data_IF_801907908954
#
_entry.id   IF_801907908954
#
_cell.length_a   1.000
_cell.length_b   1.000
_cell.length_c   1.000
_cell.angle_alpha   90.00
_cell.angle_beta   90.00
_cell.angle_gamma   90.00
#
_symmetry.space_group_name_H-M   'P 1'
#
loop_
_entity.id
_entity.type
_entity.pdbx_description
1 polymer ?
#
# COMPACT_ATOMS: atom_id res chain seq x y z
N UNK A 1 12.81 -42.97 7.01
CA UNK A 1 12.67 -42.05 6.34
C UNK A 1 11.50 -41.52 6.30
N UNK A 2 10.64 -41.95 5.97
CA UNK A 2 8.59 -42.16 6.01
C UNK A 2 8.20 -41.45 7.28
N UNK A 3 8.23 -42.10 8.00
CA UNK A 3 8.14 -41.53 9.46
C UNK A 3 7.77 -39.83 9.50
N UNK A 4 9.38 -39.66 9.29
CA UNK A 4 10.08 -37.82 9.14
C UNK A 4 9.30 -36.90 8.15
N UNK A 5 8.87 -37.82 7.05
CA UNK A 5 8.42 -37.13 5.86
C UNK A 5 6.49 -36.90 6.58
N UNK A 6 6.15 -37.98 6.88
CA UNK A 6 4.72 -37.76 7.42
C UNK A 6 4.73 -36.93 8.46
N UNK A 7 5.76 -36.81 9.42
CA UNK A 7 5.65 -35.72 10.65
C UNK A 7 5.77 -34.22 10.14
N UNK A 8 6.75 -33.82 8.82
CA UNK A 8 6.41 -32.72 8.76
C UNK A 8 6.07 -32.11 7.68
N UNK A 9 4.98 -33.29 6.78
CA UNK A 9 3.92 -32.52 5.94
C UNK A 9 2.42 -32.74 6.53
N UNK A 10 1.74 -33.83 7.46
CA UNK A 10 1.00 -34.16 7.84
C UNK A 10 0.84 -33.88 9.84
N UNK A 11 1.83 -33.98 10.01
CA UNK A 11 1.97 -34.57 11.36
C UNK A 11 1.23 -33.26 12.36
N UNK A 12 1.39 -32.20 11.73
CA UNK A 12 0.79 -31.07 12.69
C UNK A 12 -0.76 -30.90 12.18
N UNK A 13 -1.44 -30.92 11.20
CA UNK A 13 -2.67 -31.07 10.93
C UNK A 13 -3.06 -32.15 11.37
N UNK A 14 -2.77 -33.14 11.46
CA UNK A 14 -3.02 -34.54 11.86
C UNK A 14 -3.39 -34.72 13.40
N UNK A 15 -2.12 -33.75 14.16
CA UNK A 15 -2.75 -33.47 15.75
C UNK A 15 -3.94 -32.80 15.85
N UNK A 16 -3.96 -31.61 15.12
CA UNK A 16 -5.69 -30.78 15.26
C UNK A 16 -6.51 -31.24 15.33
N UNK A 17 -6.14 -32.08 13.97
CA UNK A 17 -7.62 -32.93 13.35
C UNK A 17 -7.75 -34.08 14.61
N UNK A 18 -7.08 -34.51 15.14
CA UNK A 18 -7.70 -35.77 16.49
C UNK A 18 -7.45 -34.81 17.54
N UNK A 19 -7.20 -33.76 17.83
CA UNK A 19 -7.95 -33.34 19.08
C UNK A 19 -8.92 -32.93 18.96
N UNK A 20 -9.72 -32.27 17.74
CA UNK A 20 -10.87 -32.11 17.44
C UNK A 20 -12.02 -33.00 17.64
N UNK A 21 -11.17 -34.54 16.94
CA UNK A 21 -12.04 -35.63 16.75
C UNK A 21 -12.11 -36.20 18.19
N UNK A 22 -11.33 -36.13 19.06
CA UNK A 22 -10.97 -36.44 20.69
C UNK A 22 -12.60 -35.91 21.25
N UNK A 23 -12.09 -34.44 20.64
CA UNK A 23 -13.42 -33.66 22.00
C UNK A 23 -14.87 -33.52 21.32
N UNK A 24 -15.28 -33.67 19.92
CA UNK A 24 -16.67 -33.50 19.11
C UNK A 24 -16.55 -35.08 19.42
N UNK A 25 -15.99 -36.43 19.47
CA UNK A 25 -16.56 -37.65 19.31
C UNK A 25 -17.38 -38.00 18.17
N UNK A 26 -17.33 -37.41 17.08
CA UNK A 26 -17.99 -37.76 15.67
C UNK A 26 -18.68 -39.43 15.81
N UNK A 27 -19.98 -39.35 15.18
CA UNK A 27 -20.32 -40.71 15.04
C UNK A 27 -19.88 -41.38 14.30
N UNK A 28 -19.02 -41.23 13.22
CA UNK A 28 -18.01 -41.61 11.97
C UNK A 28 -16.91 -40.71 12.17
N UNK A 29 -15.72 -41.35 13.01
CA UNK A 29 -14.48 -40.49 12.94
C UNK A 29 -13.56 -40.50 11.75
N UNK A 30 -13.58 -41.60 11.03
CA UNK A 30 -12.66 -42.10 9.53
C UNK A 30 -13.18 -40.61 8.82
N UNK A 31 -14.61 -40.46 8.42
CA UNK A 31 -15.36 -39.56 7.76
C UNK A 31 -14.58 -37.88 7.77
N UNK A 32 -15.31 -37.79 9.31
CA UNK A 32 -14.70 -36.56 10.16
C UNK A 32 -13.41 -36.21 9.17
N UNK A 33 -12.34 -37.04 9.55
CA UNK A 33 -11.37 -36.63 9.34
C UNK A 33 -10.55 -36.36 8.23
N UNK A 34 -11.33 -37.28 7.16
CA UNK A 34 -10.89 -37.08 5.73
C UNK A 34 -11.64 -35.64 5.31
N UNK A 35 -13.11 -35.17 5.78
CA UNK A 35 -13.67 -34.14 5.46
C UNK A 35 -12.85 -33.17 6.26
N UNK A 36 -12.45 -32.93 7.08
CA UNK A 36 -11.41 -32.28 8.07
C UNK A 36 -10.57 -31.51 7.68
N UNK A 37 -9.36 -32.78 7.25
CA UNK A 37 -8.43 -32.77 6.11
C UNK A 37 -8.74 -31.93 4.88
N UNK A 38 -9.21 -32.73 3.81
CA UNK A 38 -9.45 -31.84 3.18
C UNK A 38 -10.26 -30.37 3.07
N UNK A 39 -10.26 -29.88 4.18
CA UNK A 39 -11.10 -28.39 4.01
C UNK A 39 -9.92 -27.72 4.59
N UNK A 40 -8.95 -28.48 5.55
CA UNK A 40 -7.84 -27.79 6.30
C UNK A 40 -6.65 -27.03 4.71
N UNK A 41 -6.75 -28.09 3.78
CA UNK A 41 -5.59 -28.01 2.76
C UNK A 41 -6.43 -26.82 1.83
N UNK A 42 -7.60 -26.72 1.06
CA UNK A 42 -8.71 -25.65 1.27
C UNK A 42 -8.30 -24.35 1.87
N UNK A 43 -8.36 -24.50 2.96
CA UNK A 43 -8.16 -23.01 3.73
C UNK A 43 -6.69 -22.90 3.85
N UNK A 44 -6.15 -23.40 3.88
CA UNK A 44 -4.39 -22.65 3.84
C UNK A 44 -4.35 -22.44 2.74
N UNK A 45 -4.77 -22.89 1.51
CA UNK A 45 -4.47 -22.46 0.29
C UNK A 45 -4.88 -21.05 -0.34
N UNK A 46 -6.48 -21.04 0.43
CA UNK A 46 -7.16 -20.01 0.04
C UNK A 46 -6.58 -18.51 1.13
N UNK A 47 -5.84 -18.79 2.37
CA UNK A 47 -5.19 -17.87 3.39
C UNK A 47 -3.82 -17.41 3.11
N UNK A 48 -3.27 -18.38 1.76
CA UNK A 48 -1.76 -17.92 1.50
C UNK A 48 -2.39 -16.92 0.32
N UNK A 49 -3.02 -17.32 -0.41
CA UNK A 49 -3.93 -16.55 -1.66
C UNK A 49 -4.04 -14.94 -1.04
N UNK A 50 -4.80 -14.98 0.04
CA UNK A 50 -5.53 -13.97 0.77
C UNK A 50 -4.09 -13.05 1.07
N UNK A 51 -3.51 -14.05 1.76
CA UNK A 51 -2.00 -12.79 2.63
C UNK A 51 -1.46 -12.48 1.40
N UNK A 52 -0.81 -13.08 0.12
CA UNK A 52 -0.37 -12.62 -1.29
C UNK A 52 -1.37 -11.27 -1.64
N UNK A 53 -1.97 -11.04 -1.74
CA UNK A 53 -2.99 -10.44 -2.04
C UNK A 53 -3.20 -9.17 -0.88
N UNK A 54 -3.22 -9.44 -0.32
CA UNK A 54 -2.96 -7.85 1.07
C UNK A 54 -1.97 -7.62 1.13
N UNK A 55 -0.62 -8.15 1.21
CA UNK A 55 0.94 -7.71 0.68
C UNK A 55 0.80 -7.01 -0.59
N UNK A 56 0.70 -7.07 -1.93
CA UNK A 56 0.43 -6.40 -2.86
C UNK A 56 -0.41 -5.24 -3.25
N UNK A 57 -1.40 -5.07 -1.73
CA UNK A 57 -2.52 -4.29 -1.37
C UNK A 57 -1.53 -3.14 -0.78
N UNK A 58 -1.36 -3.39 0.08
CA UNK A 58 -0.72 -2.84 1.21
C UNK A 58 0.97 -1.90 0.40
N UNK A 59 1.25 -2.49 -0.35
CA UNK A 59 2.64 -2.13 -1.05
C UNK A 59 1.85 -1.04 -1.86
N UNK A 60 1.09 -1.07 -2.79
CA UNK A 60 0.45 -0.20 -3.78
C UNK A 60 -0.42 0.84 -2.60
N UNK A 61 -0.47 0.70 -1.79
CA UNK A 61 -1.42 1.99 -0.86
C UNK A 61 0.15 3.03 -0.67
N UNK A 62 1.28 2.51 -0.42
CA UNK A 62 2.62 2.73 0.41
C UNK A 62 2.76 3.86 -0.95
N UNK A 63 2.77 2.98 -2.06
CA UNK A 63 3.47 3.51 -3.07
C UNK A 63 2.70 4.69 -3.83
N UNK A 64 1.25 4.41 -3.77
CA UNK A 64 0.68 5.57 -3.40
C UNK A 64 0.26 6.79 -2.80
N UNK A 65 0.61 6.66 -1.49
CA UNK A 65 0.81 7.42 -0.41
C UNK A 65 2.23 8.69 -0.70
N UNK A 66 2.98 8.09 -1.18
CA UNK A 66 4.89 8.17 -1.87
C UNK A 66 4.16 8.92 -2.89
N UNK A 67 3.76 8.81 -3.66
CA UNK A 67 3.72 9.86 -5.00
C UNK A 67 2.80 10.78 -4.60
N UNK A 68 1.05 10.69 -4.04
CA UNK A 68 0.73 11.82 -3.31
C UNK A 68 1.44 12.89 -3.09
N UNK A 69 2.58 12.20 -1.88
CA UNK A 69 3.09 13.46 -1.15
C UNK A 69 4.29 14.27 -1.86
N UNK A 70 4.87 13.49 -3.08
CA UNK A 70 5.78 14.09 -3.80
C UNK A 70 4.82 15.43 -4.98
N UNK A 71 3.39 14.55 -5.22
CA UNK A 71 2.93 15.63 -5.62
C UNK A 71 2.48 17.09 -5.20
N UNK A 72 2.42 16.70 -3.93
CA UNK A 72 1.68 18.07 -2.85
C UNK A 72 2.97 18.97 -2.58
N UNK A 73 4.62 18.43 -2.61
CA UNK A 73 5.62 18.69 -2.75
C UNK A 73 5.53 19.66 -4.18
N UNK A 74 5.41 18.91 -5.16
CA UNK A 74 5.98 20.14 -6.48
C UNK A 74 4.64 20.79 -6.66
N UNK A 75 3.58 20.74 -6.39
CA UNK A 75 2.22 21.87 -6.65
C UNK A 75 2.43 22.91 -5.62
N UNK A 76 3.13 22.72 -4.47
CA UNK A 76 3.81 23.71 -3.69
C UNK A 76 4.70 24.43 -3.71
N UNK A 77 5.54 23.91 -4.52
CA UNK A 77 7.31 24.70 -5.47
C UNK A 77 6.75 25.18 -6.50
N UNK A 78 5.51 25.11 -6.94
CA UNK A 78 4.86 25.53 -8.50
C UNK A 78 4.06 26.54 -8.03
N UNK A 79 3.31 26.57 -6.65
CA UNK A 79 2.76 27.69 -6.77
C UNK A 79 3.77 28.88 -5.93
N UNK A 80 4.91 28.36 -5.64
CA UNK A 80 5.82 29.88 -4.64
C UNK A 80 6.45 29.87 -6.29
N UNK A 81 6.78 29.79 -6.79
CA UNK A 81 7.87 29.65 -7.88
C UNK A 81 6.90 30.72 -8.53
N UNK A 82 5.61 30.18 -9.30
CA UNK A 82 4.78 31.74 -9.86
C UNK A 82 4.44 32.52 -8.93
N UNK A 83 4.12 32.64 -7.46
CA UNK A 83 4.06 33.78 -6.90
C UNK A 83 4.89 34.74 -6.84
N UNK A 84 6.72 34.20 -6.76
CA UNK A 84 7.83 35.22 -6.96
C UNK A 84 8.36 35.39 -8.25
N UNK A 85 7.79 34.50 -9.52
CA UNK A 85 8.03 35.36 -10.60
C UNK A 85 6.60 36.40 -10.93
N UNK A 86 5.94 36.17 -10.72
CA UNK A 86 4.77 37.35 -10.72
C UNK A 86 5.41 38.27 -10.26
N UNK A 87 5.29 38.27 -8.74
CA UNK A 87 5.85 39.50 -7.84
C UNK A 87 7.20 40.35 -8.59
N UNK A 88 7.85 39.35 -9.44
CA UNK A 88 9.20 39.92 -9.73
C UNK A 88 8.81 40.43 -10.98
N UNK A 89 7.89 40.28 -12.02
CA UNK A 89 7.15 40.73 -13.02
C UNK A 89 7.02 42.22 -12.63
N UNK A 90 5.78 42.66 -11.66
CA UNK A 90 4.98 43.52 -10.99
C UNK A 90 6.18 44.72 -10.88
N UNK A 91 7.03 44.27 -9.98
CA UNK A 91 8.13 45.26 -9.61
C UNK A 91 9.14 46.03 -10.56
N UNK A 92 9.58 45.23 -12.30
CA UNK A 92 10.07 45.33 -13.12
C UNK A 92 9.11 46.63 -13.48
N UNK A 93 7.79 45.80 -13.81
CA UNK A 93 6.65 46.84 -14.44
C UNK A 93 6.75 47.96 -14.26
N UNK A 94 6.48 48.21 -12.43
CA UNK A 94 6.67 49.61 -11.55
C UNK A 94 7.92 50.56 -12.05
N UNK A 95 8.86 49.74 -11.65
CA UNK A 95 10.08 50.47 -12.62
C UNK A 95 10.82 50.66 -13.73
N UNK A 96 9.84 49.91 -14.52
CA UNK A 96 9.90 50.95 -16.30
C UNK A 96 8.58 51.99 -16.13
N UNK A 97 7.78 51.92 -15.44
CA UNK A 97 6.79 52.77 -15.56
C UNK A 97 7.62 54.53 -15.08
N UNK A 98 7.93 54.33 -13.56
CA UNK A 98 8.57 55.42 -13.07
C UNK A 98 9.74 56.03 -13.80
N UNK A 99 10.39 54.56 -14.52
CA UNK A 99 11.78 55.76 -15.29
C UNK A 99 11.15 56.04 -16.69
N UNK A 100 10.00 55.75 -17.10
CA UNK A 100 9.69 56.05 -18.01
C UNK A 100 8.85 57.76 -18.32
N UNK A 101 8.54 58.26 -16.71
CA UNK A 101 7.79 59.08 -16.90
C UNK A 101 8.99 60.32 -15.57
N UNK A 102 9.93 59.98 -15.38
CA UNK A 102 10.91 60.88 -15.36
C UNK A 102 12.08 61.25 -16.14
N UNK A 103 11.55 60.57 -17.41
CA UNK A 103 12.19 61.27 -18.89
C UNK A 103 11.00 61.77 -19.15
N UNK A 104 10.31 61.67 -18.93
CA UNK A 104 9.18 62.61 -19.85
C UNK A 104 9.07 64.45 -18.99
N UNK A 105 9.37 63.92 -17.59
CA UNK A 105 9.41 65.45 -17.12
C UNK A 105 10.78 65.82 -17.07
N UNK A 106 12.07 65.65 -18.16
CA UNK A 106 12.85 66.36 -18.12
C UNK A 106 13.25 67.26 -19.22
N UNK A 107 12.02 66.89 -20.21
CA UNK A 107 11.93 68.18 -21.85
C UNK A 107 11.34 68.71 -22.26
N UNK A 108 10.82 69.21 -20.50
CA UNK A 108 10.28 70.57 -20.97
C UNK A 108 10.32 71.54 -20.63
#
# INVERSE_FOLDING_TARGET
MDAVFLRKHVGESLVICLAEVAEKRPKDPIEYIGQWLHNHIKNQQHQKQVNEANEQLNKAKEEAEVEKKRKEIMDEEEKEFNKQSDAQKSEVKDKESKSGSELSTLVE
#
